data_IF_691463283376
#
_entry.id   IF_691463283376
#
_cell.length_a   1.000
_cell.length_b   1.000
_cell.length_c   1.000
_cell.angle_alpha   90.00
_cell.angle_beta   90.00
_cell.angle_gamma   90.00
#
_symmetry.space_group_name_H-M   'P 1'
#
loop_
_entity.id
_entity.type
_entity.pdbx_description
1 polymer ?
#
# COMPACT_ATOMS: atom_id res chain seq x y z
N UNK A 1 38.09 5.05 -1.12
CA UNK A 1 37.72 6.28 -1.64
C UNK A 1 36.44 6.33 -0.93
N UNK A 2 36.01 6.93 -0.25
CA UNK A 2 34.45 7.22 -0.29
C UNK A 2 33.71 8.23 -1.08
N UNK A 3 33.16 7.26 -1.79
CA UNK A 3 32.57 8.16 -2.74
C UNK A 3 31.15 9.07 -2.18
N UNK A 4 31.55 10.52 -2.33
CA UNK A 4 30.28 11.29 -1.62
C UNK A 4 29.01 10.90 -2.39
N UNK A 5 27.46 10.80 -0.93
CA UNK A 5 26.87 10.57 -2.20
C UNK A 5 25.92 11.50 -3.62
N UNK A 6 25.50 11.25 -4.37
CA UNK A 6 25.52 11.76 -5.37
C UNK A 6 24.02 12.79 -4.67
N UNK A 7 23.52 14.10 -5.32
CA UNK A 7 22.97 14.99 -4.89
C UNK A 7 21.46 14.32 -4.88
N UNK A 8 20.82 13.11 -5.77
CA UNK A 8 19.85 12.38 -5.36
C UNK A 8 19.67 11.69 -4.16
N UNK A 9 20.13 10.98 -3.61
CA UNK A 9 21.06 10.21 -2.58
C UNK A 9 20.56 10.76 -1.34
N UNK A 10 21.22 11.76 -0.85
CA UNK A 10 21.45 12.96 -0.20
C UNK A 10 20.21 13.53 0.08
N UNK A 11 19.16 13.94 -1.11
CA UNK A 11 17.79 14.20 -0.89
C UNK A 11 17.07 12.45 -0.42
N UNK A 12 17.26 11.36 -0.81
CA UNK A 12 16.44 10.53 -0.24
C UNK A 12 16.91 10.49 0.98
N UNK A 13 18.15 10.73 1.39
CA UNK A 13 18.60 10.29 2.92
C UNK A 13 17.56 11.24 4.04
N UNK A 14 17.59 12.68 3.11
CA UNK A 14 17.04 13.62 3.90
C UNK A 14 15.53 13.41 3.80
N UNK A 15 14.51 13.38 2.73
CA UNK A 15 13.40 12.32 3.03
C UNK A 15 13.50 11.40 4.04
N UNK A 16 14.43 10.47 4.20
CA UNK A 16 14.35 9.59 5.42
C UNK A 16 14.31 9.51 6.83
N UNK A 17 15.00 10.34 6.66
CA UNK A 17 15.40 11.34 8.16
C UNK A 17 13.98 12.28 8.75
N UNK A 18 13.33 12.39 7.91
CA UNK A 18 12.26 13.37 8.27
C UNK A 18 11.24 12.42 8.67
N UNK A 19 10.79 11.36 7.64
CA UNK A 19 9.96 10.35 8.50
C UNK A 19 10.43 9.30 9.91
N UNK A 20 11.53 9.13 9.57
CA UNK A 20 12.06 9.18 10.96
C UNK A 20 11.99 9.87 12.16
N UNK A 21 11.98 10.97 11.94
CA UNK A 21 11.57 11.98 12.92
C UNK A 21 10.26 12.59 13.07
N UNK A 22 9.12 12.13 12.30
CA UNK A 22 8.28 11.83 12.65
C UNK A 22 7.32 10.46 13.41
N UNK A 23 8.14 9.34 12.62
CA UNK A 23 7.29 8.05 13.56
C UNK A 23 8.20 8.55 15.25
N UNK A 24 8.89 9.24 15.29
CA UNK A 24 9.81 9.41 17.05
C UNK A 24 8.86 9.97 17.58
N UNK A 25 8.50 10.97 17.31
CA UNK A 25 7.55 11.98 17.23
C UNK A 25 6.22 11.27 17.79
N UNK A 26 5.55 10.74 16.21
CA UNK A 26 4.04 9.86 16.70
C UNK A 26 4.35 8.69 18.19
N UNK A 27 5.62 7.82 18.24
CA UNK A 27 5.42 7.11 19.41
C UNK A 27 5.08 7.73 20.41
N UNK A 28 6.03 8.97 20.53
CA UNK A 28 6.62 10.04 21.91
C UNK A 28 5.05 10.43 22.23
N UNK A 29 3.52 10.75 21.22
CA UNK A 29 3.14 11.99 21.07
C UNK A 29 3.08 13.12 21.34
N UNK A 30 3.98 13.60 20.77
CA UNK A 30 4.97 15.22 20.52
C UNK A 30 4.59 15.79 19.40
N UNK A 31 3.79 16.19 18.88
CA UNK A 31 3.85 16.96 17.48
C UNK A 31 4.89 17.94 17.45
N UNK A 32 4.60 18.54 18.75
CA UNK A 32 5.96 19.88 18.71
C UNK A 32 6.88 19.85 18.34
N UNK A 33 7.74 17.96 18.15
CA UNK A 33 9.04 17.99 17.41
C UNK A 33 8.69 17.96 16.53
N UNK A 34 8.19 18.37 15.32
CA UNK A 34 8.14 18.27 14.01
C UNK A 34 8.03 19.23 13.20
N UNK A 35 9.17 19.45 12.10
CA UNK A 35 8.99 21.06 11.55
C UNK A 35 7.72 21.01 10.52
N UNK A 36 7.15 21.82 11.01
CA UNK A 36 5.56 21.80 10.61
C UNK A 36 5.47 22.69 9.68
N UNK A 37 4.62 23.12 8.43
CA UNK A 37 4.16 24.06 7.92
C UNK A 37 3.17 25.05 8.48
N UNK A 38 3.13 25.98 8.17
CA UNK A 38 1.63 26.73 9.39
C UNK A 38 0.61 25.93 9.09
N UNK A 39 0.38 25.99 7.42
CA UNK A 39 -0.61 25.32 6.79
C UNK A 39 -0.73 23.77 6.52
N UNK A 40 0.09 23.14 7.81
CA UNK A 40 0.12 21.64 7.71
C UNK A 40 -1.09 20.69 7.68
N UNK A 41 -1.60 20.09 6.98
CA UNK A 41 -2.39 19.29 7.06
C UNK A 41 -2.62 17.80 7.00
N UNK A 42 -3.03 17.36 7.95
CA UNK A 42 -3.24 15.79 8.81
C UNK A 42 -4.65 15.35 8.21
N UNK A 43 -4.40 14.02 7.83
CA UNK A 43 -5.36 13.28 7.42
C UNK A 43 -5.48 11.65 8.34
N UNK A 44 -5.91 10.90 9.05
CA UNK A 44 -6.21 9.57 9.33
C UNK A 44 -7.21 8.76 8.76
N UNK A 45 -7.42 8.10 8.25
CA UNK A 45 -8.60 7.15 7.73
C UNK A 45 -9.18 7.54 6.69
N UNK A 46 -8.92 8.97 6.04
CA UNK A 46 -9.52 9.42 5.49
C UNK A 46 -10.25 11.09 5.92
N UNK A 47 -10.54 11.02 7.62
CA UNK A 47 -10.71 11.93 7.87
C UNK A 47 -9.68 13.29 8.38
N UNK A 48 -9.70 14.39 7.72
CA UNK A 48 -8.90 15.49 8.51
C UNK A 48 -9.66 15.67 10.11
N UNK A 49 -8.37 15.36 10.77
CA UNK A 49 -8.17 15.74 12.62
C UNK A 49 -7.04 16.26 12.97
N UNK A 50 -7.36 17.31 13.83
CA UNK A 50 -5.79 18.03 14.46
C UNK A 50 -4.44 16.62 14.57
N UNK A 51 -3.67 17.52 14.26
CA UNK A 51 -1.98 16.51 14.55
C UNK A 51 -1.95 16.44 15.96
N UNK A 52 -1.73 15.57 16.49
CA UNK A 52 -1.65 14.82 17.78
C UNK A 52 -2.89 14.09 18.54
N UNK A 53 -4.07 13.89 17.68
CA UNK A 53 -4.75 13.53 17.85
C UNK A 53 -5.35 11.69 16.91
N UNK A 54 -6.37 10.88 17.49
CA UNK A 54 -6.11 9.54 16.92
C UNK A 54 -4.99 8.74 17.08
N UNK A 55 -4.63 8.49 16.54
CA UNK A 55 -3.59 7.26 16.46
C UNK A 55 -2.36 7.61 17.31
N UNK A 56 -1.85 9.25 17.58
CA UNK A 56 -1.15 9.65 18.29
C UNK A 56 -1.51 9.61 19.66
N UNK A 57 -2.70 9.42 20.12
CA UNK A 57 -2.91 9.24 21.19
C UNK A 57 -3.20 7.61 22.01
N UNK A 58 -2.69 6.69 21.23
CA UNK A 58 -2.82 5.54 21.65
C UNK A 58 -1.72 4.37 21.08
N UNK A 59 -0.82 5.34 20.30
CA UNK A 59 0.55 4.13 19.77
C UNK A 59 0.87 3.61 20.61
N UNK A 60 1.59 2.56 21.29
CA UNK A 60 1.76 1.91 22.11
C UNK A 60 4.07 2.21 21.38
N UNK A 61 4.32 1.14 20.09
CA UNK A 61 5.51 1.45 19.81
C UNK A 61 5.08 1.12 18.19
N UNK A 62 6.52 1.26 17.20
CA UNK A 62 6.59 0.66 16.34
C UNK A 62 7.51 -0.75 16.31
N UNK A 63 7.27 -1.36 15.26
CA UNK A 63 7.55 -2.72 15.50
C UNK A 63 8.25 -3.31 13.90
N UNK A 64 9.42 -3.94 13.92
CA UNK A 64 10.37 -4.53 13.18
C UNK A 64 10.04 -4.28 11.76
N UNK A 65 8.74 -4.33 10.96
CA UNK A 65 8.61 -4.15 9.79
C UNK A 65 8.63 -2.37 9.09
N UNK A 66 9.50 -2.37 8.61
CA UNK A 66 9.33 -0.84 7.73
C UNK A 66 10.01 -0.87 6.53
N UNK A 67 9.58 0.07 5.35
CA UNK A 67 9.74 0.44 3.79
C UNK A 67 9.69 1.64 4.01
N UNK A 68 10.50 2.43 3.70
CA UNK A 68 10.51 3.58 3.18
C UNK A 68 10.56 3.62 1.84
N UNK A 69 9.57 5.00 0.84
CA UNK A 69 9.36 4.87 -0.43
C UNK A 69 9.59 6.22 -0.94
N UNK A 70 11.12 6.52 -1.47
CA UNK A 70 10.76 8.18 -1.57
C UNK A 70 11.07 8.66 -3.10
N UNK A 71 10.33 9.86 -3.10
CA UNK A 71 10.21 10.75 -4.21
C UNK A 71 11.38 12.33 -4.30
N UNK A 72 12.73 12.12 -4.47
CA UNK A 72 13.40 13.49 -3.93
C UNK A 72 12.55 14.95 -5.29
N UNK A 73 12.07 14.41 -6.36
CA UNK A 73 11.79 15.07 -7.10
C UNK A 73 10.76 16.00 -6.70
N UNK A 74 9.86 15.45 -5.83
CA UNK A 74 8.40 16.15 -5.63
C UNK A 74 8.66 16.53 -4.16
N UNK A 75 9.32 15.82 -3.80
CA UNK A 75 9.20 16.08 -1.67
C UNK A 75 8.77 15.67 -1.21
N UNK A 76 8.23 14.30 -1.43
CA UNK A 76 7.68 12.92 -1.37
C UNK A 76 8.31 11.51 -0.15
N UNK A 77 7.61 11.34 0.84
CA UNK A 77 7.75 10.50 1.22
C UNK A 77 6.80 9.64 1.90
N UNK A 78 6.90 8.32 1.45
CA UNK A 78 6.05 7.06 1.75
C UNK A 78 6.67 6.49 2.78
N UNK A 79 5.81 5.53 3.46
CA UNK A 79 6.69 4.63 4.26
C UNK A 79 5.37 3.52 5.15
N UNK A 80 5.67 2.17 4.81
CA UNK A 80 4.42 0.82 5.59
C UNK A 80 5.43 0.68 6.69
N UNK A 81 4.83 0.44 7.79
CA UNK A 81 5.27 0.18 9.00
C UNK A 81 4.19 -0.84 10.20
N UNK A 82 4.99 -1.44 10.70
CA UNK A 82 4.10 -2.52 11.39
C UNK A 82 4.14 -1.45 13.04
N UNK A 83 2.79 -1.43 13.60
CA UNK A 83 2.90 -1.14 15.03
C UNK A 83 2.50 -1.88 16.00
N UNK A 84 2.08 -1.69 17.22
CA UNK A 84 1.62 -1.89 18.29
C UNK A 84 0.66 -0.68 19.16
N UNK A 85 -0.95 -1.04 18.98
CA UNK A 85 -1.33 -0.13 19.88
C UNK A 85 -2.47 -0.90 20.96
N UNK A 86 -2.68 -0.63 22.23
CA UNK A 86 -2.93 -1.08 22.89
C UNK A 86 -3.23 -2.77 22.96
N UNK A 87 -1.80 -3.27 22.84
CA UNK A 87 -1.44 -4.70 22.59
C UNK A 87 -2.05 -5.17 21.27
N UNK A 88 -2.46 -4.63 20.25
CA UNK A 88 -2.90 -4.80 19.29
C UNK A 88 -2.25 -4.89 17.82
N UNK A 89 -1.47 -5.84 17.08
CA UNK A 89 -0.81 -5.38 16.16
C UNK A 89 -1.80 -4.68 15.32
N UNK A 90 -0.59 -3.51 14.23
CA UNK A 90 -1.26 -2.81 13.47
C UNK A 90 -0.27 -2.59 12.40
N UNK A 91 -0.77 -2.03 11.01
CA UNK A 91 0.14 -2.01 9.85
C UNK A 91 -0.51 -0.25 9.67
N UNK A 92 0.36 0.45 9.66
CA UNK A 92 0.31 1.58 8.91
C UNK A 92 0.80 2.44 7.75
N UNK A 93 -0.16 2.62 7.06
CA UNK A 93 0.57 3.93 5.73
C UNK A 93 0.80 5.31 6.12
N UNK A 94 2.15 5.86 5.71
CA UNK A 94 2.11 7.23 5.90
C UNK A 94 2.43 7.68 4.69
N UNK A 95 2.03 8.65 4.33
CA UNK A 95 2.34 9.72 3.18
C UNK A 95 2.67 11.50 3.85
N UNK A 96 3.94 11.66 3.37
CA UNK A 96 4.44 12.98 3.77
C UNK A 96 5.04 13.74 2.77
N UNK A 97 4.32 14.95 2.47
CA UNK A 97 5.05 15.77 1.84
C UNK A 97 5.84 17.18 2.37
N UNK A 98 7.06 17.04 1.93
CA UNK A 98 8.10 18.29 2.20
C UNK A 98 8.13 19.42 1.10
N UNK A 99 7.46 20.51 1.84
CA UNK A 99 8.01 22.15 1.43
C UNK A 99 8.80 22.68 2.11
N UNK A 100 9.74 23.43 1.39
CA UNK A 100 11.01 24.25 2.08
C UNK A 100 10.86 23.66 3.14
N UNK A 101 11.77 22.40 3.70
CA UNK A 101 11.91 21.52 4.70
C UNK A 101 11.14 21.41 5.64
N UNK A 102 10.31 21.99 5.51
CA UNK A 102 8.59 21.24 6.42
C UNK A 102 7.61 20.56 5.77
N UNK A 103 6.93 19.62 6.72
CA UNK A 103 5.94 18.83 7.06
C UNK A 103 5.06 19.65 6.57
N UNK A 104 4.30 19.94 4.79
CA UNK A 104 2.61 20.43 4.44
C UNK A 104 1.84 19.47 4.57
N UNK A 105 1.60 18.39 4.24
CA UNK A 105 0.80 17.13 4.28
C UNK A 105 0.83 15.81 4.85
N UNK A 106 1.01 15.54 5.88
CA UNK A 106 0.18 14.31 6.18
C UNK A 106 -1.01 13.30 6.37
N UNK A 107 -0.72 12.38 5.17
CA UNK A 107 -2.04 11.18 4.83
C UNK A 107 -1.75 9.55 5.48
N UNK A 108 -2.48 9.45 6.65
CA UNK A 108 -2.39 8.23 7.25
C UNK A 108 -3.24 7.01 6.88
N UNK A 109 -2.97 5.53 6.66
CA UNK A 109 -4.32 4.79 6.71
C UNK A 109 -3.51 3.64 7.85
N UNK A 110 -4.39 3.71 8.80
CA UNK A 110 -3.94 2.78 9.84
C UNK A 110 -5.15 1.73 9.97
N UNK A 111 -4.71 0.32 10.00
CA UNK A 111 -5.04 -1.36 9.86
C UNK A 111 -5.23 -1.81 11.21
N UNK A 112 -5.97 -1.97 12.14
CA UNK A 112 -5.30 -2.49 13.67
C UNK A 112 -5.97 -4.08 13.09
N UNK A 113 -6.68 -4.56 12.25
CA UNK A 113 -7.38 -5.88 12.10
C UNK A 113 -5.71 -6.71 11.22
N UNK A 114 -4.34 -6.36 11.35
CA UNK A 114 -3.25 -6.85 10.75
C UNK A 114 -2.34 -8.10 11.48
N UNK A 115 -2.96 -9.17 11.86
CA UNK A 115 -2.50 -9.70 12.61
C UNK A 115 -1.10 -10.40 12.42
N UNK A 116 -0.63 -10.42 11.36
CA UNK A 116 0.46 -10.81 10.70
C UNK A 116 1.42 -9.96 10.71
N UNK A 117 1.31 -8.30 11.19
CA UNK A 117 2.18 -7.49 10.85
C UNK A 117 3.22 -7.16 12.18
N UNK A 118 3.06 -7.70 13.34
CA UNK A 118 4.58 -8.19 13.67
C UNK A 118 5.14 -9.94 13.61
N UNK A 119 4.93 -10.52 12.49
CA UNK A 119 5.78 -11.67 12.43
C UNK A 119 5.93 -11.23 10.54
N UNK A 120 5.92 -10.01 10.30
CA UNK A 120 6.53 -10.07 8.60
C UNK A 120 7.75 -9.90 8.62
N UNK A 121 8.24 -10.50 7.52
CA UNK A 121 9.68 -10.19 6.81
C UNK A 121 10.12 -8.93 7.38
N UNK A 122 12.05 -8.54 7.41
CA UNK A 122 11.96 -7.81 6.69
C UNK A 122 11.89 -7.35 5.33
N UNK A 123 11.75 -6.28 4.72
CA UNK A 123 11.40 -5.41 4.04
C UNK A 123 12.61 -6.25 3.12
N UNK A 124 11.93 -6.04 1.78
CA UNK A 124 12.85 -6.93 0.64
C UNK A 124 14.18 -5.77 0.20
N UNK A 125 15.37 -6.02 0.12
CA UNK A 125 16.12 -5.15 -0.49
C UNK A 125 16.09 -4.66 -1.92
N UNK A 126 14.77 -5.04 -2.54
CA UNK A 126 14.77 -4.57 -4.30
C UNK A 126 13.63 -3.51 -4.07
N UNK A 127 13.30 -3.18 -2.98
CA UNK A 127 12.66 -1.85 -2.94
C UNK A 127 13.50 -0.99 -2.77
N UNK A 128 14.86 -0.76 -2.53
CA UNK A 128 15.98 0.05 -2.48
C UNK A 128 16.68 0.33 -3.58
N UNK A 129 16.87 -0.96 -4.87
CA UNK A 129 17.51 -1.00 -5.81
C UNK A 129 16.52 -0.37 -6.67
N UNK A 130 17.72 0.57 -7.63
CA UNK A 130 17.57 1.35 -8.67
C UNK A 130 17.49 0.46 -9.79
N UNK A 131 16.80 0.47 -10.41
CA UNK A 131 16.45 0.40 -12.61
C UNK A 131 17.44 0.76 -13.17
N UNK A 132 17.92 -0.26 -14.13
CA UNK A 132 19.15 0.59 -15.42
C UNK A 132 18.33 1.63 -16.44
N UNK A 133 18.85 2.36 -15.96
CA UNK A 133 18.54 3.76 -16.92
C UNK A 133 17.42 3.33 -18.09
N UNK A 134 18.33 2.32 -18.98
CA UNK A 134 17.87 2.04 -20.56
C UNK A 134 16.68 1.28 -20.09
N UNK A 135 15.89 0.53 -18.91
CA UNK A 135 15.19 -0.08 -19.35
C UNK A 135 13.70 1.01 -18.14
N UNK A 136 14.05 2.00 -17.55
CA UNK A 136 13.09 2.87 -16.67
C UNK A 136 12.21 3.30 -17.65
N UNK A 137 10.66 2.93 -16.87
CA UNK A 137 9.50 3.89 -17.54
C UNK A 137 9.71 5.28 -16.80
N UNK A 138 8.99 5.65 -17.71
CA UNK A 138 9.02 7.71 -17.64
C UNK A 138 7.71 7.51 -16.23
N UNK A 139 7.73 8.70 -15.81
CA UNK A 139 6.61 8.76 -14.70
C UNK A 139 5.00 8.66 -14.72
N UNK A 140 4.54 9.51 -16.18
CA UNK A 140 3.79 9.31 -16.83
C UNK A 140 3.36 7.68 -16.68
N UNK A 141 3.85 6.75 -17.68
CA UNK A 141 3.67 5.90 -17.81
C UNK A 141 4.02 4.69 -16.74
N UNK A 142 4.83 5.03 -15.17
CA UNK A 142 4.36 4.46 -14.10
C UNK A 142 2.94 4.72 -13.49
N UNK A 143 2.43 5.85 -13.64
CA UNK A 143 1.16 6.31 -13.17
C UNK A 143 0.38 5.62 -13.90
N UNK A 144 0.20 5.40 -15.23
CA UNK A 144 -0.62 5.10 -16.00
C UNK A 144 -0.60 3.15 -15.74
N UNK A 145 0.43 2.57 -15.51
CA UNK A 145 0.24 0.77 -15.52
C UNK A 145 0.10 0.66 -14.22
N UNK A 146 0.17 1.70 -13.19
CA UNK A 146 -0.33 1.57 -12.21
C UNK A 146 -1.71 1.88 -12.10
N UNK A 147 -2.41 2.53 -12.41
CA UNK A 147 -3.96 2.52 -12.93
C UNK A 147 -4.73 1.57 -13.90
N UNK A 148 -3.53 1.19 -14.54
CA UNK A 148 -4.56 0.02 -15.45
C UNK A 148 -4.24 -1.46 -14.36
N UNK A 149 -3.48 -1.44 -13.26
CA UNK A 149 -3.84 -2.27 -11.87
C UNK A 149 -5.21 -2.29 -11.63
N UNK A 150 -5.39 -0.86 -10.99
CA UNK A 150 -6.75 -0.50 -10.23
C UNK A 150 -8.13 -0.90 -11.29
N UNK A 151 -7.99 -0.87 -12.66
CA UNK A 151 -8.63 -1.02 -13.69
C UNK A 151 -9.11 -2.88 -13.88
N UNK A 152 -7.69 -3.31 -13.89
CA UNK A 152 -7.74 -4.92 -13.76
C UNK A 152 -8.26 -5.60 -12.53
N UNK A 153 -7.82 -4.99 -11.16
CA UNK A 153 -8.50 -5.42 -10.18
C UNK A 153 -10.33 -5.01 -10.32
N UNK A 154 -11.05 -3.96 -10.56
CA UNK A 154 -12.26 -3.73 -10.89
C UNK A 154 -12.62 -4.29 -11.51
N UNK A 155 -12.29 -4.28 -12.28
CA UNK A 155 -12.84 -5.16 -13.65
C UNK A 155 -12.97 -6.68 -13.92
N UNK A 156 -11.91 -7.30 -12.73
CA UNK A 156 -11.34 -8.49 -12.77
C UNK A 156 -11.16 -9.32 -14.47
N UNK A 157 -9.99 -7.94 -14.76
CA UNK A 157 -9.51 -8.56 -16.04
C UNK A 157 -7.78 -8.28 -16.11
N UNK A 158 -7.33 -9.56 -15.54
CA UNK A 158 -5.65 -9.47 -15.56
C UNK A 158 -5.04 -8.52 -16.71
N UNK A 159 -5.84 -9.08 -17.77
CA UNK A 159 -4.94 -8.67 -19.15
C UNK A 159 -4.77 -7.28 -19.55
N UNK A 160 -5.14 -6.31 -19.00
CA UNK A 160 -5.26 -4.67 -18.52
C UNK A 160 -3.67 -4.56 -17.61
N UNK A 161 -3.03 -5.06 -17.33
CA UNK A 161 -2.34 -5.06 -16.48
C UNK A 161 -0.83 -5.95 -16.71
N UNK A 162 0.26 -5.04 -16.37
CA UNK A 162 1.12 -6.29 -16.97
C UNK A 162 2.35 -6.46 -15.57
N UNK A 163 2.13 -7.39 -15.42
CA UNK A 163 2.85 -8.07 -14.44
C UNK A 163 4.53 -8.37 -14.74
N UNK A 164 5.47 -8.75 -13.82
CA UNK A 164 6.25 -8.67 -14.21
C UNK A 164 6.37 -10.21 -14.54
N UNK A 165 6.74 -10.92 -15.31
CA UNK A 165 6.24 -13.00 -15.77
C UNK A 165 7.28 -13.42 -15.09
N UNK A 166 8.67 -12.84 -14.75
CA UNK A 166 9.78 -13.92 -13.53
C UNK A 166 9.41 -13.38 -12.20
N UNK A 167 8.62 -12.67 -11.63
CA UNK A 167 9.06 -12.15 -10.21
C UNK A 167 7.50 -11.12 -9.89
N UNK A 168 6.57 -11.72 -9.55
CA UNK A 168 5.41 -11.01 -8.86
C UNK A 168 4.51 -11.10 -7.14
N UNK A 169 4.69 -10.43 -6.43
CA UNK A 169 3.61 -10.91 -5.42
C UNK A 169 3.08 -9.94 -5.03
N UNK A 170 1.87 -10.38 -4.46
CA UNK A 170 1.20 -8.96 -4.16
C UNK A 170 1.13 -9.43 -2.38
N UNK A 171 0.87 -8.30 -1.46
CA UNK A 171 1.16 -8.26 -0.22
C UNK A 171 0.20 -6.83 0.57
N UNK A 172 -1.23 -7.73 0.93
CA UNK A 172 -2.19 -6.71 1.34
C UNK A 172 -2.38 -6.84 2.59
N UNK A 173 -2.05 -5.99 3.73
CA UNK A 173 -2.48 -5.61 4.75
C UNK A 173 -1.50 -7.07 6.02
N UNK A 174 -0.60 -6.91 5.22
CA UNK A 174 0.85 -8.38 5.72
C UNK A 174 -0.01 -9.44 5.46
N UNK A 175 -1.13 -9.79 4.48
CA UNK A 175 -1.14 -11.02 3.87
C UNK A 175 -0.86 -11.37 2.66
N UNK A 176 -0.36 -12.33 2.58
CA UNK A 176 -0.29 -12.56 0.96
C UNK A 176 -1.09 -12.88 0.27
N UNK A 177 -1.33 -12.43 -1.10
CA UNK A 177 -2.71 -12.63 -1.60
C UNK A 177 -2.11 -13.05 -3.21
N UNK A 178 -0.99 -12.78 -3.34
CA UNK A 178 -0.59 -13.20 -5.16
C UNK A 178 1.28 -13.38 -5.00
N UNK A 179 1.19 -14.95 -5.37
CA UNK A 179 2.51 -15.05 -5.76
C UNK A 179 2.74 -15.73 -7.12
N UNK A 180 3.64 -15.35 -7.63
CA UNK A 180 4.43 -16.00 -9.18
C UNK A 180 4.78 -17.11 -8.85
N UNK A 181 4.60 -18.15 -10.11
CA UNK A 181 5.38 -19.53 -10.43
C UNK A 181 7.32 -19.87 -9.59
N UNK A 182 7.40 -18.51 -9.86
CA UNK A 182 8.93 -18.60 -9.71
C UNK A 182 9.58 -17.75 -8.44
N UNK A 183 8.48 -17.35 -7.68
CA UNK A 183 8.72 -16.45 -6.16
C UNK A 183 8.27 -17.82 -5.47
N UNK A 184 9.29 -17.38 -4.22
CA UNK A 184 9.12 -17.97 -2.93
C UNK A 184 8.96 -17.06 -1.78
N UNK A 185 7.86 -17.58 -0.94
CA UNK A 185 7.16 -17.02 0.35
C UNK A 185 7.96 -17.42 1.63
N UNK A 186 8.96 -17.06 2.25
CA UNK A 186 9.80 -17.77 3.75
C UNK A 186 8.72 -17.77 4.61
N UNK A 187 7.96 -17.33 4.94
CA UNK A 187 7.18 -16.78 6.18
C UNK A 187 5.56 -17.47 6.13
N UNK A 188 5.20 -17.61 7.34
CA UNK A 188 4.15 -18.66 7.96
C UNK A 188 2.58 -17.67 6.93
N UNK A 189 1.74 -18.15 6.48
CA UNK A 189 0.71 -17.94 5.76
C UNK A 189 -0.29 -17.89 7.30
N UNK A 190 -0.94 -17.19 6.95
CA UNK A 190 -2.52 -17.20 8.15
C UNK A 190 -3.36 -18.31 7.73
N UNK A 191 -3.46 -19.16 8.97
CA UNK A 191 -3.86 -20.33 8.85
C UNK A 191 -5.15 -20.42 7.68
N UNK A 192 -5.56 -21.17 7.82
CA UNK A 192 -7.16 -21.99 6.82
C UNK A 192 -8.09 -22.36 8.01
N UNK A 193 -8.63 -21.69 8.62
CA UNK A 193 -10.14 -22.79 9.19
C UNK A 193 -11.00 -23.19 8.29
N UNK A 194 -11.45 -22.66 7.53
CA UNK A 194 -13.08 -23.16 6.61
C UNK A 194 -12.09 -23.17 5.22
N UNK A 195 -12.24 -24.46 4.02
CA UNK A 195 -12.15 -24.88 3.29
C UNK A 195 -13.33 -24.53 1.96
N UNK A 196 -14.14 -23.89 3.14
CA UNK A 196 -15.47 -23.52 1.69
C UNK A 196 -14.91 -21.87 2.15
N UNK A 197 -14.27 -21.16 2.67
CA UNK A 197 -13.90 -19.84 2.65
C UNK A 197 -13.74 -19.06 1.32
N UNK A 198 -13.79 -18.38 1.36
CA UNK A 198 -13.13 -17.71 0.21
C UNK A 198 -11.26 -17.22 0.29
N UNK A 199 -10.95 -17.33 1.42
CA UNK A 199 -9.06 -17.41 1.83
C UNK A 199 -9.04 -18.50 1.29
N UNK A 200 -9.75 -19.19 1.44
CA UNK A 200 -9.16 -21.04 0.83
C UNK A 200 -9.07 -20.81 -0.82
N UNK A 201 -10.15 -20.39 -1.52
CA UNK A 201 -9.51 -20.07 -2.96
C UNK A 201 -8.93 -19.77 -3.37
N UNK A 202 -8.77 -18.06 -2.32
CA UNK A 202 -6.73 -17.11 -2.67
C UNK A 202 -5.80 -18.48 -2.42
N UNK A 203 -5.76 -19.09 -1.23
CA UNK A 203 -4.72 -19.93 -1.21
C UNK A 203 -4.58 -20.60 -2.08
N UNK A 204 -5.32 -21.35 -2.63
CA UNK A 204 -5.18 -22.35 -4.15
C UNK A 204 -5.00 -21.85 -4.72
N UNK A 205 -5.01 -20.30 -5.15
CA UNK A 205 -4.43 -19.59 -6.47
C UNK A 205 -3.41 -19.14 -6.41
N UNK A 206 -2.23 -19.49 -5.21
CA UNK A 206 -0.99 -19.09 -4.64
C UNK A 206 -0.25 -19.96 -5.53
N UNK A 207 0.50 -19.39 -6.49
CA UNK A 207 1.63 -20.01 -7.37
C UNK A 207 1.41 -19.57 -8.77
N UNK A 208 0.09 -18.87 -9.43
CA UNK A 208 -0.34 -18.93 -10.60
C UNK A 208 0.49 -17.50 -11.05
N UNK A 209 0.04 -17.15 -12.41
CA UNK A 209 0.67 -15.91 -12.49
C UNK A 209 -0.11 -15.01 -12.19
N UNK A 210 0.39 -13.91 -12.10
CA UNK A 210 -0.65 -12.95 -11.09
C UNK A 210 -2.04 -11.77 -11.97
N UNK A 211 -1.90 -11.92 -13.59
CA UNK A 211 -2.65 -11.35 -14.13
C UNK A 211 -3.42 -12.37 -14.30
N UNK A 212 -3.28 -13.84 -14.71
CA UNK A 212 -4.16 -14.98 -14.57
C UNK A 212 -5.06 -15.04 -13.45
N UNK A 213 -4.71 -15.20 -12.43
CA UNK A 213 -5.03 -14.79 -11.04
C UNK A 213 -5.99 -13.86 -10.65
N UNK A 214 -6.18 -12.61 -10.95
CA UNK A 214 -6.80 -11.35 -11.13
C UNK A 214 -7.68 -12.03 -11.95
N UNK A 215 -7.91 -12.64 -13.38
CA UNK A 215 -8.95 -12.70 -13.79
C UNK A 215 -9.70 -14.00 -13.90
N UNK A 216 -9.06 -14.97 -12.45
CA UNK A 216 -10.40 -15.48 -11.56
C UNK A 216 -11.47 -14.86 -11.19
N UNK A 217 -11.75 -13.79 -11.18
CA UNK A 217 -12.66 -12.94 -10.42
C UNK A 217 -12.96 -13.59 -8.70
N UNK A 218 -11.85 -13.72 -8.37
CA UNK A 218 -11.59 -13.86 -6.86
C UNK A 218 -11.46 -12.69 -6.28
N UNK A 219 -11.35 -11.39 -6.79
CA UNK A 219 -11.48 -10.05 -5.96
C UNK A 219 -13.08 -9.40 -6.69
N UNK A 220 -13.63 -10.41 -7.24
CA UNK A 220 -14.92 -9.65 -8.09
C UNK A 220 -15.91 -8.76 -7.27
N UNK A 221 -15.98 -8.85 -5.98
CA UNK A 221 -16.28 -8.10 -5.15
C UNK A 221 -16.15 -6.94 -5.26
N UNK A 222 -14.77 -5.93 -5.80
CA UNK A 222 -14.44 -5.24 -5.94
C UNK A 222 -15.00 -4.55 -7.11
N UNK A 223 -16.05 -3.60 -7.68
CA UNK A 223 -16.86 -3.27 -8.56
C UNK A 223 -16.87 -2.02 -9.03
N UNK A 224 -15.90 -0.83 -8.56
CA UNK A 224 -15.42 -0.12 -9.09
C UNK A 224 -13.83 0.72 -8.80
N UNK A 225 -13.37 1.51 -8.57
CA UNK A 225 -12.29 2.81 -8.21
C UNK A 225 -12.67 4.08 -8.14
N UNK A 226 -12.38 4.84 -7.23
CA UNK A 226 -12.34 6.54 -7.55
C UNK A 226 -10.91 6.77 -6.81
N UNK A 227 -10.95 8.62 -6.82
CA UNK A 227 -10.10 8.72 -6.14
C UNK A 227 -8.68 8.80 -6.22
N UNK A 228 -8.21 8.11 -7.54
CA UNK A 228 -6.76 7.78 -7.62
C UNK A 228 -5.85 8.65 -7.84
N UNK A 229 -4.63 8.48 -6.83
CA UNK A 229 -3.95 9.58 -6.60
C UNK A 229 -2.14 9.12 -6.96
N UNK A 230 -1.68 9.27 -7.27
CA UNK A 230 0.13 9.02 -7.32
C UNK A 230 0.92 9.79 -7.13
N UNK A 231 0.81 10.32 -5.37
CA UNK A 231 1.60 11.59 -5.12
C UNK A 231 3.29 11.05 -4.88
N UNK A 232 3.43 10.18 -4.81
CA UNK A 232 5.02 9.39 -5.21
C UNK A 232 4.90 8.64 -6.11
N UNK A 233 6.46 9.11 -6.99
CA UNK A 233 6.60 8.31 -8.67
C UNK A 233 8.27 8.00 -8.61
N UNK A 234 9.10 7.19 -7.91
CA UNK A 234 10.54 7.57 -7.63
C UNK A 234 10.41 6.41 -9.25
N UNK A 235 10.95 7.70 -10.17
CA UNK A 235 11.50 6.94 -11.80
C UNK A 235 12.96 6.12 -11.54
N UNK A 236 13.73 6.58 -10.59
CA UNK A 236 15.31 5.44 -10.58
C UNK A 236 14.59 4.45 -9.78
N UNK A 237 14.13 4.44 -8.85
CA UNK A 237 13.72 3.07 -8.23
C UNK A 237 12.56 2.34 -8.97
N UNK A 238 12.04 2.89 -10.07
CA UNK A 238 10.37 2.34 -10.40
C UNK A 238 9.54 2.08 -9.46
N UNK A 239 9.33 2.79 -8.32
CA UNK A 239 8.12 2.72 -7.37
C UNK A 239 7.57 3.96 -7.83
N UNK A 240 5.89 3.19 -7.58
CA UNK A 240 4.80 4.25 -7.12
C UNK A 240 3.69 4.21 -6.05
N UNK A 241 3.80 4.81 -5.32
CA UNK A 241 3.23 4.54 -4.08
C UNK A 241 2.02 5.77 -4.11
N UNK A 242 0.36 4.67 -3.99
CA UNK A 242 -0.76 5.54 -4.64
C UNK A 242 -2.02 5.40 -3.43
N UNK A 243 -2.85 6.30 -3.40
CA UNK A 243 -3.81 6.31 -2.43
C UNK A 243 -5.09 6.37 -3.39
N UNK A 244 -6.01 5.62 -3.55
CA UNK A 244 -7.26 5.45 -4.21
C UNK A 244 -8.36 4.84 -3.11
N UNK A 245 -10.01 4.82 -3.93
CA UNK A 245 -10.76 4.11 -3.10
C UNK A 245 -11.27 2.66 -4.28
N UNK A 246 -11.18 1.87 -3.43
CA UNK A 246 -12.08 0.81 -4.10
C UNK A 246 -13.16 0.51 -3.45
N UNK A 247 -14.07 0.42 -4.65
CA UNK A 247 -16.01 0.50 -4.53
C UNK A 247 -16.15 -0.85 -4.63
N UNK A 248 -17.13 -0.99 -3.66
CA UNK A 248 -18.18 -2.40 -3.68
C UNK A 248 -19.08 -1.92 -3.76
N UNK A 249 -20.40 -2.63 -4.63
CA UNK A 249 -21.43 -2.48 -4.60
C UNK A 249 -22.34 -3.38 -3.57
N UNK A 250 -21.73 -4.56 -3.40
CA UNK A 250 -22.30 -5.58 -2.32
C UNK A 250 -23.19 -6.31 -3.35
N UNK A 251 -23.28 -6.58 -4.69
CA UNK A 251 -24.54 -6.93 -5.71
C UNK A 251 -23.64 -8.61 -5.58
N UNK A 252 -22.36 -8.76 -5.84
CA UNK A 252 -21.56 -9.85 -5.81
C UNK A 252 -21.13 -10.81 -4.97
N UNK A 253 -22.09 -11.91 -4.75
CA UNK A 253 -22.04 -12.85 -3.79
C UNK A 253 -21.32 -13.92 -3.44
N UNK A 254 -20.27 -14.22 -4.15
CA UNK A 254 -19.35 -15.63 -4.41
C UNK A 254 -18.67 -15.39 -5.69
N UNK A 255 -17.85 -16.18 -5.87
CA UNK A 255 -17.29 -16.53 -7.20
C UNK A 255 -16.79 -18.04 -7.50
N UNK A 256 -16.97 -18.34 -8.81
CA UNK A 256 -16.46 -20.28 -8.81
C UNK A 256 -15.30 -20.01 -9.31
N UNK A 257 -14.43 -20.58 -8.45
CA UNK A 257 -12.99 -21.28 -8.86
C UNK A 257 -13.06 -22.79 -8.64
N UNK A 258 -12.06 -22.90 -10.02
CA UNK A 258 -12.04 -24.56 -10.26
C UNK A 258 -13.55 -25.64 -9.84
N UNK A 259 -14.31 -25.07 -10.53
CA UNK A 259 -15.54 -25.44 -10.47
C UNK A 259 -16.23 -25.43 -8.88
N UNK A 260 -15.34 -24.81 -8.06
CA UNK A 260 -16.51 -24.75 -6.65
C UNK A 260 -16.54 -23.53 -6.88
N UNK A 261 -17.75 -23.36 -5.81
CA UNK A 261 -18.37 -21.97 -5.25
C UNK A 261 -18.31 -21.16 -4.15
N UNK A 262 -17.36 -20.40 -4.07
CA UNK A 262 -16.94 -19.65 -2.74
C UNK A 262 -17.48 -18.49 -2.58
N UNK A 263 -18.05 -18.32 -1.31
CA UNK A 263 -18.90 -17.01 -0.70
C UNK A 263 -17.91 -15.93 -0.31
N UNK A 264 -18.31 -14.57 -1.09
CA UNK A 264 -17.60 -13.83 -0.51
C UNK A 264 -17.87 -13.49 0.81
N UNK A 265 -16.81 -12.78 1.62
CA UNK A 265 -16.93 -12.62 2.81
C UNK A 265 -18.13 -11.33 3.26
N UNK A 266 -19.27 -11.69 4.82
CA UNK A 266 -19.89 -11.24 4.52
C UNK A 266 -19.88 -9.89 4.43
N UNK A 267 -18.82 -9.39 5.19
CA UNK A 267 -18.22 -7.59 4.78
C UNK A 267 -17.99 -6.83 3.24
N UNK A 268 -18.36 -7.84 2.70
CA UNK A 268 -18.24 -7.35 1.23
C UNK A 268 -19.76 -7.19 0.84
N UNK A 269 -20.66 -7.60 1.11
CA UNK A 269 -22.12 -8.14 0.81
C UNK A 269 -23.25 -6.98 0.70
N UNK A 270 -22.55 -5.58 1.00
CA UNK A 270 -23.16 -4.38 1.36
C UNK A 270 -22.35 -3.19 0.39
N UNK A 271 -22.99 -2.08 -0.13
CA UNK A 271 -21.85 -0.88 -0.24
C UNK A 271 -21.05 -0.47 0.79
N UNK A 272 -20.22 -0.47 0.47
CA UNK A 272 -18.69 -0.33 1.10
C UNK A 272 -17.65 0.18 0.44
N UNK A 273 -17.12 0.93 0.93
CA UNK A 273 -15.34 1.22 0.06
C UNK A 273 -14.17 0.43 1.22
N UNK A 274 -12.95 0.31 0.19
CA UNK A 274 -11.83 0.09 1.10
C UNK A 274 -11.12 1.59 0.53
N UNK A 275 -10.58 1.97 1.95
CA UNK A 275 -9.42 3.38 0.99
C UNK A 275 -7.83 2.75 1.46
N UNK A 276 -7.13 3.28 0.60
CA UNK A 276 -6.07 2.24 0.65
C UNK A 276 -4.62 3.19 0.22
N UNK A 277 -3.52 2.71 0.43
CA UNK A 277 -2.45 3.62 0.34
C UNK A 277 -1.33 1.89 0.03
N UNK A 278 -1.04 2.11 -1.28
CA UNK A 278 -0.58 0.63 -1.94
C UNK A 278 0.77 1.23 -2.50
N UNK A 279 1.97 0.46 -2.84
CA UNK A 279 3.60 0.42 -3.49
C UNK A 279 3.24 -0.17 -4.27
N UNK A 280 3.64 -0.16 -5.40
CA UNK A 280 4.30 -1.08 -6.68
C UNK A 280 5.46 -0.46 -7.05
N UNK A 281 6.22 -1.64 -6.99
CA UNK A 281 7.58 -1.93 -7.72
C UNK A 281 7.57 -2.28 -8.85
N UNK A 282 8.33 -2.05 -9.96
CA UNK A 282 8.23 -1.99 -11.40
C UNK A 282 10.21 -3.00 -11.94
N UNK A 283 9.84 -4.13 -12.35
CA UNK A 283 11.33 -4.03 -13.18
C UNK A 283 11.00 -4.85 -14.77
N UNK A 284 11.59 -4.06 -15.10
CA UNK A 284 11.84 -4.26 -16.84
C UNK A 284 10.18 -4.29 -17.59
N UNK A 285 9.70 -3.21 -16.64
CA UNK A 285 8.28 -2.32 -17.37
C UNK A 285 7.49 -3.31 -17.07
N UNK A 286 7.30 -4.19 -16.20
CA UNK A 286 6.22 -4.97 -15.18
C UNK A 286 6.26 -4.72 -13.96
N UNK A 287 5.24 -4.88 -13.16
CA UNK A 287 4.63 -5.02 -11.69
C UNK A 287 5.45 -5.84 -10.44
N UNK A 288 6.11 -6.20 -10.29
CA UNK A 288 7.13 -6.93 -9.58
C UNK A 288 6.84 -7.11 -8.03
N UNK A 289 6.16 -5.97 -7.70
CA UNK A 289 5.48 -5.77 -5.75
C UNK A 289 4.42 -5.28 -5.96
N UNK A 290 3.70 -5.37 -5.04
CA UNK A 290 2.16 -4.61 -4.57
C UNK A 290 2.21 -5.34 -3.33
N UNK A 291 2.30 -3.65 -2.47
CA UNK A 291 2.11 -3.80 -1.08
C UNK A 291 1.43 -2.81 -0.57
N UNK A 292 -0.15 -3.16 0.14
CA UNK A 292 -0.67 -2.04 0.64
C UNK A 292 -1.34 -2.23 1.59
N UNK A 293 -1.61 -1.28 2.80
CA UNK A 293 -1.97 -0.93 3.83
C UNK A 293 -3.21 -0.69 3.71
N UNK A 294 -4.42 -0.73 3.93
CA UNK A 294 -5.81 -0.53 3.59
C UNK A 294 -6.78 -0.52 5.02
N UNK A 295 -8.02 0.04 5.24
CA UNK A 295 -9.11 0.04 5.99
C UNK A 295 -10.05 -0.85 5.22
N UNK A 296 -10.41 -1.72 5.66
CA UNK A 296 -12.13 -2.74 5.26
C UNK A 296 -13.11 -2.06 5.83
N UNK A 297 -13.89 -2.10 4.37
CA UNK A 297 -15.24 -1.63 4.65
C UNK A 297 -15.65 -0.20 5.25
N UNK A 298 -14.93 0.33 4.77
CA UNK A 298 -15.40 1.93 5.27
C UNK A 298 -17.01 2.40 4.84
N UNK A 299 -17.38 3.60 5.30
CA UNK A 299 -18.46 4.26 4.56
C UNK A 299 -18.35 4.25 3.20
N UNK A 300 -19.62 4.34 2.36
CA UNK A 300 -19.50 4.44 1.31
C UNK A 300 -19.51 5.45 0.61
N UNK A 301 -18.63 5.92 -0.18
CA UNK A 301 -18.25 7.24 -0.75
C UNK A 301 -17.75 8.01 0.36
N UNK A 302 -16.65 7.67 1.47
CA UNK A 302 -15.88 8.69 2.62
C UNK A 302 -15.03 9.52 1.66
N UNK A 303 -14.76 8.95 0.62
CA UNK A 303 -13.19 9.60 0.00
C UNK A 303 -12.25 8.84 0.62
N UNK A 304 -10.84 10.19 0.26
CA UNK A 304 -9.28 10.02 0.85
C UNK A 304 -9.34 10.94 1.69
N UNK A 305 -10.66 11.65 2.10
CA UNK A 305 -10.00 13.31 2.55
C UNK A 305 -8.91 14.31 2.03
N UNK A 306 -9.04 13.30 0.71
CA UNK A 306 -8.21 14.88 0.01
C UNK A 306 -9.21 15.04 -1.43
N UNK A 307 -9.94 14.30 -1.67
CA UNK A 307 -10.75 14.49 -3.09
C UNK A 307 -11.72 15.68 -2.57
N UNK A 308 -11.82 16.25 -1.47
CA UNK A 308 -12.66 17.32 -1.45
C UNK A 308 -12.55 18.87 -1.56
N UNK A 309 -11.05 19.07 -2.79
CA UNK A 309 -11.35 20.12 -2.51
C UNK A 309 -10.05 20.65 -3.81
N UNK A 310 -10.83 20.88 -4.86
CA UNK A 310 -10.36 21.22 -6.14
C UNK A 310 -10.39 22.36 -5.93
#
# INVERSE_FOLDING_TARGET
MTTSPSSVQARRDALSAVMTTYLDALVAHDPSRLPLAATCRFTENGAEVPLGEALWQTIDRLDSYRVDYTDPDSGQIGCHVSIVENDLAGLLAIRLKIEDGLISEIETILNRGAPLALSMPPCEGLWFEAEAPETRLDRETLARETENYLDAVASSDGTKVKFNPDSALRLENGTLMAIGPNDYWPYPLKPIADEDSWFFAVRSSLGMPADEQLSTGLYSFITSYDNARFPIIDVERQIVFGVWNFRRKGTVKGVTFRGKYYPHMERTQFPNENLLLQAFKFRNGGITRVQGVFLNANVYRAGTGWDQRG
#
